data_IF_960469115261
#
_entry.id   IF_960469115261
#
_cell.length_a   1.000
_cell.length_b   1.000
_cell.length_c   1.000
_cell.angle_alpha   90.00
_cell.angle_beta   90.00
_cell.angle_gamma   90.00
#
_symmetry.space_group_name_H-M   'P 1'
#
loop_
_entity.id
_entity.type
_entity.pdbx_description
1 polymer ?
#
# COMPACT_ATOMS: atom_id res chain seq x y z
N UNK A 1 31.54 -27.71 48.07
CA UNK A 1 31.00 -27.11 46.68
C UNK A 1 31.98 -26.26 46.32
N UNK A 2 32.75 -26.52 45.06
CA UNK A 2 33.73 -25.29 44.89
C UNK A 2 33.16 -24.24 44.28
N UNK A 3 33.60 -22.67 44.20
CA UNK A 3 33.09 -21.72 44.10
C UNK A 3 33.18 -21.73 42.18
N UNK A 4 34.38 -22.16 42.26
CA UNK A 4 34.67 -22.17 40.30
C UNK A 4 33.70 -23.12 39.70
N UNK A 5 33.41 -24.02 40.02
CA UNK A 5 32.85 -25.66 39.17
C UNK A 5 30.87 -24.97 39.43
N UNK A 6 30.51 -24.03 40.57
CA UNK A 6 29.39 -23.78 40.15
C UNK A 6 28.92 -22.31 39.24
N UNK A 7 29.93 -21.76 39.70
CA UNK A 7 30.03 -20.35 38.49
C UNK A 7 30.01 -20.73 37.13
N UNK A 8 30.54 -21.79 36.86
CA UNK A 8 30.93 -22.18 34.99
C UNK A 8 29.55 -22.71 34.97
N UNK A 9 28.75 -23.84 35.57
CA UNK A 9 27.68 -24.14 35.68
C UNK A 9 26.76 -23.10 35.65
N UNK A 10 26.40 -22.30 36.02
CA UNK A 10 25.42 -21.09 36.10
C UNK A 10 25.51 -20.36 34.56
N UNK A 11 27.19 -20.03 34.50
CA UNK A 11 27.05 -19.69 32.72
C UNK A 11 27.04 -20.51 31.86
N UNK A 12 27.50 -21.66 31.96
CA UNK A 12 27.00 -22.38 30.78
C UNK A 12 25.41 -22.58 30.39
N UNK A 13 24.27 -23.28 31.54
CA UNK A 13 23.30 -23.49 31.79
C UNK A 13 22.80 -22.03 30.90
N UNK A 14 23.21 -20.62 31.42
CA UNK A 14 22.75 -19.57 31.25
C UNK A 14 22.86 -18.73 29.75
N UNK A 15 24.21 -19.19 29.33
CA UNK A 15 24.00 -19.32 27.87
C UNK A 15 23.46 -19.56 27.12
N UNK A 16 22.89 -21.21 27.23
CA UNK A 16 22.40 -22.41 26.99
C UNK A 16 20.87 -22.18 26.40
N UNK A 17 19.64 -21.13 27.52
CA UNK A 17 18.29 -20.87 27.67
C UNK A 17 18.90 -19.61 27.24
N UNK A 18 19.53 -18.19 26.97
CA UNK A 18 19.70 -17.20 26.77
C UNK A 18 19.70 -17.81 25.23
N UNK A 19 20.77 -18.26 24.58
CA UNK A 19 20.82 -18.63 22.88
C UNK A 19 19.35 -19.13 22.43
N UNK A 20 18.96 -19.92 22.86
CA UNK A 20 17.45 -20.81 22.31
C UNK A 20 16.62 -19.66 22.32
N UNK A 21 16.19 -18.98 23.14
CA UNK A 21 15.44 -17.96 23.20
C UNK A 21 15.32 -16.92 21.97
N UNK A 22 17.19 -16.77 21.91
CA UNK A 22 17.10 -15.74 20.71
C UNK A 22 17.12 -15.80 19.46
N UNK A 23 17.37 -17.55 19.57
CA UNK A 23 17.01 -18.28 18.03
C UNK A 23 15.49 -18.25 17.41
N UNK A 24 14.72 -18.66 18.66
CA UNK A 24 13.10 -18.85 18.66
C UNK A 24 12.59 -17.48 18.45
N UNK A 25 12.90 -16.41 19.25
CA UNK A 25 12.77 -15.27 18.72
C UNK A 25 13.05 -14.23 17.84
N UNK A 26 14.50 -15.01 17.17
CA UNK A 26 14.37 -14.50 15.71
C UNK A 26 13.76 -15.40 14.65
N UNK A 27 13.64 -16.22 14.83
CA UNK A 27 12.51 -17.25 14.14
C UNK A 27 11.54 -16.51 13.99
N UNK A 28 10.59 -16.04 14.95
CA UNK A 28 9.03 -15.49 14.99
C UNK A 28 9.44 -13.74 14.39
N UNK A 29 10.72 -13.35 14.56
CA UNK A 29 10.73 -11.87 13.83
C UNK A 29 10.73 -12.71 12.41
N UNK A 30 11.52 -13.32 11.60
CA UNK A 30 11.46 -13.54 10.46
C UNK A 30 10.33 -13.79 10.31
N UNK A 31 9.91 -14.83 10.55
CA UNK A 31 8.55 -15.45 10.53
C UNK A 31 7.32 -14.09 10.34
N UNK A 32 7.50 -13.34 11.08
CA UNK A 32 6.62 -12.09 11.32
C UNK A 32 6.99 -11.08 10.11
N UNK A 33 8.53 -11.25 9.41
CA UNK A 33 8.47 -10.28 8.68
C UNK A 33 8.22 -10.80 7.36
N UNK A 34 7.97 -12.41 7.50
CA UNK A 34 7.51 -12.73 5.87
C UNK A 34 6.21 -12.49 6.21
N UNK A 35 5.22 -13.13 7.37
CA UNK A 35 4.01 -12.61 7.92
C UNK A 35 3.76 -11.06 7.60
N UNK A 36 3.49 -10.41 6.70
CA UNK A 36 3.26 -9.13 6.31
C UNK A 36 1.81 -9.16 6.40
N UNK A 37 1.26 -8.32 7.59
CA UNK A 37 0.13 -7.54 7.93
C UNK A 37 -0.08 -6.85 6.45
N UNK A 38 -1.21 -6.91 5.96
CA UNK A 38 -1.72 -5.92 4.96
C UNK A 38 -1.96 -4.25 5.81
N UNK A 39 -0.85 -3.64 5.67
CA UNK A 39 -0.67 -2.28 6.23
C UNK A 39 0.25 -1.78 7.54
N UNK A 40 1.76 -2.60 7.33
CA UNK A 40 2.88 -2.12 8.46
C UNK A 40 3.58 -1.49 7.12
N UNK A 41 3.52 -0.31 6.87
CA UNK A 41 3.61 0.51 6.27
C UNK A 41 5.01 1.39 6.86
N UNK A 42 6.23 0.87 7.38
CA UNK A 42 7.42 1.52 8.37
C UNK A 42 8.59 0.94 8.35
N UNK A 43 8.89 -0.44 7.79
CA UNK A 43 10.37 -0.37 7.43
C UNK A 43 10.36 -1.22 6.01
N UNK A 44 10.90 -0.44 5.52
CA UNK A 44 11.28 -0.54 4.25
C UNK A 44 12.91 -1.43 4.25
N UNK A 45 12.70 -2.81 3.85
CA UNK A 45 13.19 -2.72 2.08
C UNK A 45 12.61 -3.74 1.79
N UNK A 46 12.37 -3.33 0.50
CA UNK A 46 12.90 -4.00 -0.98
C UNK A 46 12.81 -5.44 -0.90
N UNK A 47 11.61 -6.01 -1.79
CA UNK A 47 11.34 -7.23 -2.80
C UNK A 47 10.52 -8.34 -2.67
N UNK A 48 9.57 -8.26 -3.69
CA UNK A 48 8.58 -9.83 -4.22
C UNK A 48 7.38 -9.48 -3.84
N UNK A 49 6.47 -8.80 -4.00
CA UNK A 49 5.05 -10.00 -3.92
C UNK A 49 4.56 -10.59 -5.41
N UNK A 50 4.88 -11.58 -5.49
CA UNK A 50 4.48 -12.03 -6.75
C UNK A 50 3.61 -12.19 -7.45
N UNK A 51 2.97 -11.59 -8.47
CA UNK A 51 2.09 -11.88 -9.18
C UNK A 51 2.15 -10.70 -10.51
N UNK A 52 2.07 -11.02 -11.51
CA UNK A 52 2.43 -10.97 -13.25
C UNK A 52 2.20 -9.47 -13.36
N UNK A 53 1.93 -8.30 -12.58
CA UNK A 53 1.46 -7.21 -12.40
C UNK A 53 2.63 -6.47 -11.72
N UNK A 54 3.92 -7.16 -11.35
CA UNK A 54 4.43 -6.81 -10.35
C UNK A 54 5.46 -5.30 -10.77
N UNK A 55 5.72 -4.90 -11.85
CA UNK A 55 7.13 -3.95 -12.37
C UNK A 55 6.13 -2.62 -12.47
N UNK A 56 5.57 -2.42 -13.20
CA UNK A 56 4.31 -1.23 -12.98
C UNK A 56 3.90 -0.83 -11.97
N UNK A 57 3.20 -1.33 -10.64
CA UNK A 57 2.81 -0.83 -9.31
C UNK A 57 4.08 -0.96 -8.29
N UNK A 58 5.19 -1.80 -8.74
CA UNK A 58 6.66 -1.62 -7.63
C UNK A 58 7.58 -0.40 -8.32
N UNK A 59 7.14 0.03 -9.57
CA UNK A 59 7.65 1.68 -9.70
C UNK A 59 7.36 2.89 -9.15
N UNK A 60 5.20 2.83 -9.49
CA UNK A 60 4.92 3.72 -9.26
C UNK A 60 4.84 3.58 -7.60
N UNK A 61 5.32 3.02 -6.58
CA UNK A 61 5.59 2.81 -5.34
C UNK A 61 6.72 3.27 -5.09
N UNK A 62 7.78 2.91 -5.89
CA UNK A 62 8.99 3.03 -6.00
C UNK A 62 9.27 5.15 -6.13
N UNK A 63 8.36 5.57 -6.95
CA UNK A 63 8.48 6.86 -7.68
C UNK A 63 7.69 7.68 -6.22
N UNK A 64 6.66 7.35 -6.06
CA UNK A 64 5.50 7.93 -4.81
C UNK A 64 5.49 7.58 -3.85
N UNK A 65 6.78 6.77 -3.22
CA UNK A 65 6.81 6.41 -2.06
C UNK A 65 5.33 6.08 -1.06
N UNK A 66 5.19 5.42 -1.56
CA UNK A 66 2.68 4.87 -0.90
C UNK A 66 2.54 3.90 -1.92
N UNK A 67 2.05 2.76 -0.82
CA UNK A 67 1.47 2.27 -1.77
C UNK A 67 -0.31 2.46 -2.39
N UNK A 68 -0.78 1.39 -3.23
CA UNK A 68 -2.42 1.72 -3.50
C UNK A 68 -3.20 1.74 -2.39
N UNK A 69 -3.04 0.69 -1.28
CA UNK A 69 -3.64 1.02 -0.28
C UNK A 69 -3.29 2.20 0.88
N UNK A 70 -2.43 2.54 1.42
CA UNK A 70 -2.03 4.00 1.38
C UNK A 70 -2.79 5.02 0.80
N UNK A 71 -2.76 4.94 -0.38
CA UNK A 71 -3.62 5.96 -1.07
C UNK A 71 -5.09 5.97 -0.64
N UNK A 72 -5.89 5.19 -0.88
CA UNK A 72 -7.20 5.05 -0.70
C UNK A 72 -7.31 5.50 0.64
N UNK A 73 -6.57 4.75 1.69
CA UNK A 73 -7.24 5.72 3.25
C UNK A 73 -6.30 6.97 3.33
N UNK A 74 -5.44 7.78 2.73
CA UNK A 74 -5.36 8.97 2.86
C UNK A 74 -6.47 9.55 2.28
N UNK A 75 -7.35 9.30 1.02
CA UNK A 75 -8.21 10.06 0.85
C UNK A 75 -9.67 9.68 0.81
N UNK A 76 -9.71 8.63 1.87
CA UNK A 76 -10.67 8.12 2.49
C UNK A 76 -11.84 7.45 1.14
N UNK A 77 -11.49 6.65 0.08
CA UNK A 77 -11.83 6.09 -0.80
C UNK A 77 -11.71 4.57 -0.43
N UNK A 78 -12.94 3.94 -1.36
CA UNK A 78 -12.54 2.75 -1.74
C UNK A 78 -11.26 2.57 -3.01
N UNK A 79 -10.90 1.26 -3.50
CA UNK A 79 -10.50 0.92 -4.94
C UNK A 79 -11.42 1.70 -5.90
N UNK A 80 -12.77 1.26 -5.52
CA UNK A 80 -13.68 0.99 -6.81
C UNK A 80 -14.62 2.55 -6.78
N UNK A 81 -13.92 3.58 -6.11
CA UNK A 81 -14.79 4.86 -6.08
C UNK A 81 -14.79 5.61 -7.41
N UNK A 82 -15.63 5.86 -8.02
CA UNK A 82 -15.18 6.78 -9.24
C UNK A 82 -14.60 7.78 -9.46
N UNK A 83 -13.66 8.24 -9.70
CA UNK A 83 -12.60 9.18 -9.96
C UNK A 83 -12.67 10.38 -9.49
N UNK A 84 -14.02 11.20 -10.11
CA UNK A 84 -15.02 12.23 -9.72
C UNK A 84 -14.98 12.31 -8.09
N UNK A 85 -15.27 11.37 -7.56
CA UNK A 85 -15.38 11.18 -5.98
C UNK A 85 -13.97 11.47 -5.37
N UNK A 86 -12.92 10.94 -6.12
CA UNK A 86 -11.51 10.62 -5.46
C UNK A 86 -11.18 12.37 -5.43
N UNK A 87 -11.30 13.13 -6.51
CA UNK A 87 -10.85 14.21 -6.89
C UNK A 87 -11.26 15.14 -5.86
N UNK A 88 -12.84 14.78 -6.10
CA UNK A 88 -13.86 15.51 -4.79
C UNK A 88 -13.32 15.88 -2.96
N UNK A 89 -13.12 14.32 -3.21
CA UNK A 89 -11.90 14.17 -1.66
C UNK A 89 -10.61 15.14 -1.14
N UNK A 90 -9.89 14.54 -2.41
CA UNK A 90 -8.85 15.04 -2.37
C UNK A 90 -8.96 16.80 -2.27
N UNK A 91 -9.60 17.26 -2.99
CA UNK A 91 -10.01 18.93 -3.13
C UNK A 91 -10.03 19.47 -1.65
N UNK A 92 -11.29 18.35 -0.98
CA UNK A 92 -11.56 18.85 0.13
C UNK A 92 -10.23 18.63 1.42
N UNK A 93 -9.81 17.28 1.26
CA UNK A 93 -8.61 17.54 2.45
C UNK A 93 -7.33 18.41 2.23
N UNK A 94 -7.29 18.58 0.81
CA UNK A 94 -6.00 19.81 0.39
C UNK A 94 -6.55 21.03 0.84
N UNK A 95 -7.51 21.56 0.77
CA UNK A 95 -7.95 23.21 1.69
C UNK A 95 -7.92 23.00 2.96
N UNK A 96 -8.70 22.16 3.36
CA UNK A 96 -8.76 21.61 4.89
C UNK A 96 -7.27 21.79 5.70
N UNK A 97 -6.16 21.72 4.95
CA UNK A 97 -4.91 21.15 5.62
C UNK A 97 -3.92 22.69 4.70
N UNK A 98 -4.50 23.44 3.89
CA UNK A 98 -3.60 24.21 3.32
C UNK A 98 -3.05 25.12 4.17
N UNK A 99 -2.16 26.29 3.80
CA UNK A 99 -1.58 27.66 4.47
C UNK A 99 -2.70 28.35 4.80
N UNK A 100 -3.12 28.86 6.24
CA UNK A 100 -4.09 29.70 5.91
C UNK A 100 -3.83 30.79 5.23
N UNK A 101 -4.70 31.56 4.58
CA UNK A 101 -4.68 32.37 3.96
C UNK A 101 -3.80 33.84 4.62
N UNK A 102 -2.72 34.45 3.73
CA UNK A 102 -1.90 35.51 4.87
C UNK A 102 -3.14 36.43 4.70
N UNK A 103 -3.24 37.22 6.03
CA UNK A 103 -4.30 38.22 6.47
C UNK A 103 -4.26 39.35 5.77
N UNK A 104 -5.29 39.66 5.04
CA UNK A 104 -4.94 41.03 3.99
C UNK A 104 -4.14 42.04 4.95
N UNK A 105 -3.60 42.65 4.40
CA UNK A 105 -2.82 43.67 4.40
C UNK A 105 -3.05 44.40 5.91
N UNK A 106 -2.44 44.86 6.54
CA UNK A 106 -2.95 45.75 7.62
C UNK A 106 -2.87 46.61 7.32
N UNK A 107 -4.55 47.15 7.28
CA UNK A 107 -5.30 48.46 7.17
C UNK A 107 -4.33 49.39 8.08
N UNK A 108 -3.33 50.36 6.74
CA UNK A 108 -2.59 51.47 7.37
C UNK A 108 -3.42 52.40 8.13
N UNK A 109 -3.60 51.95 9.68
CA UNK A 109 -4.17 52.95 10.38
C UNK A 109 -4.27 52.70 11.91
N UNK A 110 -3.59 51.72 12.39
CA UNK A 110 -3.37 50.88 13.90
C UNK A 110 -2.71 51.61 14.74
N UNK A 111 -3.07 52.03 15.67
CA UNK A 111 -1.63 52.42 16.87
C UNK A 111 -0.95 51.21 17.39
N UNK A 112 -0.03 51.80 17.14
CA UNK A 112 1.20 50.44 17.28
C UNK A 112 1.84 50.52 18.99
N UNK A 113 1.27 49.45 19.33
CA UNK A 113 1.58 48.85 20.76
C UNK A 113 2.69 48.19 21.08
N UNK A 114 3.56 48.33 21.82
CA UNK A 114 4.82 48.23 21.62
C UNK A 114 5.10 46.67 22.40
N UNK A 115 4.18 45.80 23.06
CA UNK A 115 4.80 44.60 23.34
C UNK A 115 5.20 43.56 23.19
N UNK A 116 6.07 43.06 24.11
CA UNK A 116 7.28 42.51 23.79
C UNK A 116 7.25 41.27 22.94
N UNK A 117 8.35 41.25 21.93
CA UNK A 117 8.70 40.38 20.84
C UNK A 117 7.91 38.84 20.84
N UNK A 118 6.48 39.07 20.75
CA UNK A 118 6.04 37.67 20.31
C UNK A 118 6.89 36.53 19.40
N UNK A 119 7.15 35.12 19.81
CA UNK A 119 8.09 34.42 19.10
C UNK A 119 6.72 34.12 18.08
N UNK A 120 7.22 34.43 16.70
CA UNK A 120 6.02 33.77 15.30
C UNK A 120 6.57 32.37 15.40
N UNK A 121 5.29 31.93 15.68
CA UNK A 121 4.93 30.91 15.78
C UNK A 121 4.83 30.27 14.37
N UNK A 122 5.76 29.28 13.71
CA UNK A 122 5.92 29.23 12.40
C UNK A 122 4.01 28.39 11.86
N UNK A 123 4.07 29.03 10.81
CA UNK A 123 2.52 28.93 10.30
C UNK A 123 1.78 27.28 10.70
N UNK A 124 0.86 26.90 11.04
CA UNK A 124 0.44 25.82 11.53
C UNK A 124 -0.20 24.91 10.21
N UNK A 125 1.09 24.89 9.35
CA UNK A 125 0.37 24.35 7.97
C UNK A 125 1.43 22.72 7.65
N UNK A 126 1.59 21.82 7.22
CA UNK A 126 2.28 20.69 6.82
C UNK A 126 2.26 20.71 5.33
N UNK A 127 3.18 20.88 4.82
CA UNK A 127 3.94 20.57 3.54
C UNK A 127 4.01 19.28 3.62
N UNK A 128 4.53 18.47 4.30
CA UNK A 128 4.77 16.86 3.43
C UNK A 128 3.25 15.97 3.89
N UNK A 129 2.01 16.60 4.84
CA UNK A 129 1.00 16.43 4.64
C UNK A 129 -0.14 16.67 3.45
N UNK A 130 0.23 17.94 2.65
CA UNK A 130 0.06 18.48 1.37
C UNK A 130 0.24 17.15 0.57
N UNK A 131 1.82 17.26 0.47
CA UNK A 131 2.26 16.09 -0.35
C UNK A 131 1.94 15.00 -0.64
N UNK A 132 1.67 14.26 0.85
CA UNK A 132 0.86 12.80 0.79
C UNK A 132 -0.21 13.25 0.24
N UNK A 133 -1.42 14.14 0.60
CA UNK A 133 -2.29 14.12 -0.29
C UNK A 133 -2.51 14.00 -1.76
N UNK A 134 -1.54 14.94 -2.13
CA UNK A 134 -1.52 15.04 -3.82
C UNK A 134 -0.99 13.94 -4.54
N UNK A 135 0.28 12.95 -3.68
CA UNK A 135 0.54 12.06 -4.09
C UNK A 135 -0.07 10.73 -4.32
N UNK A 136 -1.49 10.83 -3.17
CA UNK A 136 -2.32 9.75 -3.19
C UNK A 136 -2.83 9.56 -4.10
N UNK A 137 -3.34 10.80 -4.57
CA UNK A 137 -4.20 11.12 -6.33
C UNK A 137 -3.63 10.78 -7.04
N UNK A 138 -2.40 10.97 -7.44
CA UNK A 138 -1.56 10.76 -8.34
C UNK A 138 -1.04 9.18 -8.34
N UNK A 139 -1.49 8.41 -7.68
CA UNK A 139 -1.38 6.94 -7.41
C UNK A 139 -2.36 6.83 -7.92
N UNK A 140 -3.61 6.85 -7.52
CA UNK A 140 -5.29 6.30 -7.86
C UNK A 140 -4.82 6.63 -9.18
N UNK A 141 -4.85 7.61 -9.53
CA UNK A 141 -4.56 8.03 -11.04
C UNK A 141 -4.03 7.11 -12.20
N UNK A 142 -3.28 6.83 -11.75
CA UNK A 142 -1.50 6.21 -12.49
C UNK A 142 -2.15 4.59 -12.33
N UNK A 143 -2.66 4.36 -11.27
CA UNK A 143 -2.98 2.37 -11.66
C UNK A 143 -4.18 2.30 -12.21
N UNK A 144 -5.33 3.56 -12.30
CA UNK A 144 -6.41 3.58 -13.33
C UNK A 144 -5.84 3.75 -14.71
N UNK A 145 -5.32 4.62 -15.17
CA UNK A 145 -4.69 4.66 -16.33
C UNK A 145 -3.82 3.25 -16.48
N UNK A 146 -2.77 2.89 -16.13
CA UNK A 146 -2.38 1.35 -16.09
C UNK A 146 -3.63 0.50 -16.36
N UNK A 147 -4.78 -0.01 -15.73
CA UNK A 147 -5.74 -0.60 -15.60
C UNK A 147 -6.37 -0.31 -17.47
N UNK A 148 -6.12 0.94 -17.96
CA UNK A 148 -7.11 1.37 -18.84
C UNK A 148 -6.34 1.04 -20.37
N UNK A 149 -4.80 1.62 -20.17
CA UNK A 149 -4.46 1.04 -21.27
C UNK A 149 -4.01 -0.61 -20.85
N UNK A 150 -4.53 -1.49 -20.05
CA UNK A 150 -4.31 -2.58 -20.21
C UNK A 150 -5.40 -3.63 -20.86
N UNK A 151 -6.62 -3.02 -20.53
CA UNK A 151 -8.10 -3.53 -21.65
C UNK A 151 -8.77 -2.80 -22.38
N UNK A 152 -7.67 -2.12 -23.06
CA UNK A 152 -8.47 -1.15 -24.35
C UNK A 152 -7.78 -0.62 -25.05
N UNK A 153 -7.60 -1.70 -26.13
CA UNK A 153 -6.40 -1.60 -26.74
C UNK A 153 -7.32 -1.53 -28.91
N UNK A 154 -8.00 -0.44 -28.64
CA UNK A 154 -8.50 -0.31 -29.98
C UNK A 154 -9.48 1.14 -29.85
N UNK A 155 -8.72 1.65 -30.37
CA UNK A 155 -8.64 3.60 -31.53
C UNK A 155 -8.81 4.43 -30.49
N UNK A 156 -7.99 5.42 -30.92
CA UNK A 156 -7.65 6.59 -32.25
C UNK A 156 -6.93 7.04 -32.10
N UNK A 157 -5.75 7.15 -32.86
CA UNK A 157 -5.98 7.84 -34.46
C UNK A 157 -5.73 9.04 -34.50
N UNK A 158 -4.11 8.96 -34.02
CA UNK A 158 -3.43 10.71 -34.77
C UNK A 158 -2.83 9.98 -36.09
N UNK A 159 -2.91 10.17 -37.22
CA UNK A 159 -2.54 9.83 -38.36
C UNK A 159 -0.90 10.46 -39.00
N UNK A 160 0.29 9.85 -39.18
CA UNK A 160 0.92 10.17 -40.35
C UNK A 160 1.45 9.75 -40.98
N UNK A 161 0.99 9.21 -42.77
CA UNK A 161 1.50 8.78 -43.67
C UNK A 161 2.73 8.58 -43.90
N UNK A 162 3.03 7.10 -44.27
CA UNK A 162 3.61 6.62 -45.95
C UNK A 162 3.41 4.97 -45.75
N UNK A 163 3.46 4.46 -47.10
CA UNK A 163 4.10 3.39 -47.45
C UNK A 163 4.53 2.04 -46.93
N UNK A 164 3.97 0.53 -47.36
CA UNK A 164 3.58 0.14 -48.99
C UNK A 164 3.11 -1.01 -48.95
N UNK A 165 2.86 -1.98 -49.87
CA UNK A 165 2.84 -3.02 -49.62
C UNK A 165 2.72 -4.27 -49.28
N UNK A 166 1.99 -5.31 -49.81
CA UNK A 166 2.04 -6.68 -49.75
C UNK A 166 1.17 -7.69 -49.29
N UNK A 167 0.73 -8.26 -49.55
CA UNK A 167 0.09 -9.60 -50.61
C UNK A 167 -0.09 -10.58 -49.03
N UNK A 168 -1.22 -10.63 -48.90
CA UNK A 168 -1.97 -12.18 -48.81
C UNK A 168 -2.18 -13.43 -47.65
N UNK A 169 -3.01 -13.97 -47.20
CA UNK A 169 -3.51 -14.84 -47.09
C UNK A 169 -4.68 -14.97 -45.80
N UNK A 170 -5.71 -15.36 -45.82
CA UNK A 170 -6.74 -15.95 -45.24
C UNK A 170 -6.95 -16.63 -44.77
N UNK A 171 -8.08 -16.15 -43.62
CA UNK A 171 -8.73 -16.28 -42.86
C UNK A 171 -9.09 -17.99 -42.45
N UNK A 172 -9.37 -18.79 -42.07
CA UNK A 172 -10.98 -18.87 -41.02
C UNK A 172 -10.44 -19.32 -39.25
N UNK A 173 -12.08 -18.91 -39.05
CA UNK A 173 -12.42 -19.25 -37.86
C UNK A 173 -12.98 -20.16 -38.04
N UNK A 174 -13.59 -20.88 -37.41
CA UNK A 174 -13.81 -20.96 -35.54
C UNK A 174 -13.60 -22.45 -35.21
N UNK A 175 -13.28 -22.58 -33.88
CA UNK A 175 -14.24 -23.54 -32.84
C UNK A 175 -13.92 -23.54 -31.60
N UNK A 176 -14.78 -23.54 -30.62
CA UNK A 176 -14.98 -23.28 -29.33
C UNK A 176 -14.74 -24.96 -29.03
N UNK A 177 -14.38 -25.31 -27.82
CA UNK A 177 -14.54 -26.30 -27.26
C UNK A 177 -14.43 -25.85 -25.38
N UNK A 178 -15.48 -26.54 -24.68
CA UNK A 178 -15.78 -26.58 -23.36
C UNK A 178 -15.35 -26.04 -22.25
N UNK A 179 -16.34 -25.87 -21.30
CA UNK A 179 -15.68 -25.73 -19.74
C UNK A 179 -15.42 -26.81 -18.66
N UNK A 180 -13.97 -26.30 -18.29
CA UNK A 180 -12.77 -27.53 -17.28
C UNK A 180 -13.90 -27.48 -16.11
N UNK A 181 -14.11 -29.05 -16.34
CA UNK A 181 -14.76 -29.84 -15.18
C UNK A 181 -14.00 -29.63 -13.87
N UNK A 182 -14.71 -29.81 -12.51
CA UNK A 182 -14.77 -29.87 -11.54
C UNK A 182 -13.60 -30.95 -10.48
N UNK A 183 -12.65 -30.44 -10.15
CA UNK A 183 -11.96 -30.94 -9.66
C UNK A 183 -12.36 -30.79 -8.05
N UNK A 184 -13.29 -31.99 -7.65
CA UNK A 184 -13.82 -32.41 -6.30
C UNK A 184 -12.02 -32.10 -5.40
N UNK A 185 -12.28 -31.60 -3.97
CA UNK A 185 -12.05 -30.96 -3.18
C UNK A 185 -11.86 -32.30 -1.94
N UNK A 186 -10.95 -33.03 -1.41
CA UNK A 186 -11.04 -34.20 -0.31
C UNK A 186 -11.30 -33.50 1.00
N UNK A 187 -11.95 -34.08 1.52
CA UNK A 187 -11.93 -34.17 3.24
C UNK A 187 -12.89 -33.04 4.08
N UNK A 188 -13.90 -33.35 3.86
CA UNK A 188 -14.89 -32.35 5.09
C UNK A 188 -14.73 -33.37 6.31
N UNK A 189 -13.94 -32.92 7.57
CA UNK A 189 -14.11 -33.37 8.86
C UNK A 189 -14.87 -33.33 9.61
N UNK A 190 -15.79 -34.03 10.48
CA UNK A 190 -16.85 -34.44 11.18
C UNK A 190 -17.36 -33.05 11.57
N UNK A 191 -18.37 -33.04 10.94
CA UNK A 191 -19.96 -31.85 11.72
C UNK A 191 -19.97 -32.56 13.29
N UNK A 192 -19.40 -31.67 14.36
CA UNK A 192 -20.39 -32.33 15.66
C UNK A 192 -21.71 -31.25 15.35
N UNK A 193 -22.58 -32.52 16.16
CA UNK A 193 -23.72 -32.00 15.92
C UNK A 193 -24.47 -31.95 17.43
N UNK A 194 -24.53 -30.68 18.01
CA UNK A 194 -24.39 -30.33 19.36
C UNK A 194 -25.91 -31.13 19.93
N UNK A 195 -26.66 -31.56 19.44
CA UNK A 195 -27.80 -32.56 19.80
C UNK A 195 -27.91 -34.07 19.68
N UNK A 196 -26.70 -34.63 20.27
CA UNK A 196 -26.86 -36.03 20.60
C UNK A 196 -26.55 -35.99 22.02
N UNK A 197 -26.88 -37.11 22.65
CA UNK A 197 -26.67 -37.43 24.28
C UNK A 197 -25.10 -38.21 24.17
N UNK A 198 -24.57 -37.78 24.92
CA UNK A 198 -22.96 -38.28 25.18
C UNK A 198 -23.58 -39.72 25.99
N UNK A 199 -23.35 -41.25 25.46
CA UNK A 199 -23.36 -42.23 26.14
C UNK A 199 -21.94 -42.14 26.86
N UNK A 200 -21.71 -42.57 27.91
CA UNK A 200 -20.84 -43.25 29.03
C UNK A 200 -19.70 -44.01 28.31
#
# INVERSE_FOLDING_TARGET
>A
MSLPKVAAKIVFTGTKILGRAFAEAGRQAVRNAKYRPEGADNAEPTGADGSGTGNSTQKLTSDLKMTMDEACLILNVKKDTPLEQVTKNYEHLFKANAPPEPPAAPEANAPQQRSARAKQSKPVYSHYLQSKVYRALERIKAERKGKEGGEGGAGEGEVSATSEGGAASETPAPAAPEPPKSKELPGKGPTHNPNEPIQL
#
